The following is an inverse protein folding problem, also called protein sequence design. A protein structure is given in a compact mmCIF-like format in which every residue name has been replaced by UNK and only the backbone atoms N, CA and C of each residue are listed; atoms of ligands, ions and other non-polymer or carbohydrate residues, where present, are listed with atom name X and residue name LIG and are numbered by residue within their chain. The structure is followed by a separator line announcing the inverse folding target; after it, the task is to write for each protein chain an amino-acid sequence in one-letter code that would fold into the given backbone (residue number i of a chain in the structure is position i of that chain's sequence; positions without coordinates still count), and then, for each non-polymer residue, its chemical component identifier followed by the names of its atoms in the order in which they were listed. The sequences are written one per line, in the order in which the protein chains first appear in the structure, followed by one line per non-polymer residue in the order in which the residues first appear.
data_IF_729520800867
#
_entry.id   IF_729520800867
#
_cell.length_a   1.000
_cell.length_b   1.000
_cell.length_c   1.000
_cell.angle_alpha   90.00
_cell.angle_beta   90.00
_cell.angle_gamma   90.00
#
_symmetry.space_group_name_H-M   'P 1'
#
loop_
_entity.id
_entity.type
_entity.pdbx_description
1 polymer ?
#
# COMPACT_ATOMS: atom_id res chain seq x y z
N UNK A 1 -17.15 13.88 -6.18
CA UNK A 1 -17.38 12.89 -6.99
C UNK A 1 -17.58 11.07 -5.91
N UNK A 2 -16.49 11.11 -4.90
CA UNK A 2 -16.70 9.90 -4.09
C UNK A 2 -17.92 10.10 -2.84
N UNK A 3 -18.50 11.72 -2.51
CA UNK A 3 -19.66 11.47 -1.80
C UNK A 3 -20.81 11.23 -2.75
N UNK A 4 -21.37 11.49 -3.87
CA UNK A 4 -22.61 11.37 -4.88
C UNK A 4 -22.16 9.52 -4.72
N UNK A 5 -21.11 9.08 -5.17
CA UNK A 5 -21.09 7.49 -4.95
C UNK A 5 -21.79 6.94 -4.04
N UNK A 6 -21.03 7.39 -3.02
CA UNK A 6 -21.54 7.18 -1.00
C UNK A 6 -22.79 7.31 -1.27
N UNK A 7 -23.71 8.14 -1.64
CA UNK A 7 -25.06 8.41 -1.68
C UNK A 7 -26.24 7.87 -2.60
N UNK A 8 -25.52 7.02 -3.77
CA UNK A 8 -26.11 6.14 -4.71
C UNK A 8 -25.96 4.87 -4.09
N UNK A 9 -24.83 5.13 -3.19
CA UNK A 9 -24.71 2.91 -2.74
C UNK A 9 -25.91 3.15 -1.93
N UNK A 10 -26.50 3.98 -0.91
CA UNK A 10 -27.19 3.97 -0.11
C UNK A 10 -28.68 3.46 -0.78
N UNK A 11 -28.65 4.19 -1.60
CA UNK A 11 -30.23 4.39 -2.90
C UNK A 11 -30.16 3.04 -3.54
N UNK A 12 -29.32 2.41 -3.75
CA UNK A 12 -30.00 1.92 -4.98
C UNK A 12 -29.45 0.34 -4.70
N UNK A 13 -29.01 -0.16 -3.57
CA UNK A 13 -28.65 -2.02 -3.18
C UNK A 13 -28.70 -1.95 -1.59
N UNK A 14 -30.03 -3.25 -1.69
CA UNK A 14 -30.19 -3.51 -0.32
C UNK A 14 -28.93 -4.82 -0.22
N UNK A 15 -27.72 -3.97 0.21
CA UNK A 15 -26.27 -4.70 0.35
C UNK A 15 -26.41 -4.51 1.99
N UNK A 16 -26.06 -5.21 2.72
CA UNK A 16 -25.53 -5.05 4.34
C UNK A 16 -24.53 -4.45 4.33
N UNK A 17 -23.49 -3.27 3.45
CA UNK A 17 -22.48 -2.58 3.53
C UNK A 17 -22.55 -1.55 3.96
N UNK A 18 -22.55 -0.90 5.17
CA UNK A 18 -22.52 0.16 5.91
C UNK A 18 -21.04 0.95 5.45
N UNK A 19 -21.61 2.59 5.17
CA UNK A 19 -20.45 3.50 4.94
C UNK A 19 -20.09 4.14 6.33
N UNK A 20 -18.90 3.95 6.40
CA UNK A 20 -18.36 5.01 7.53
C UNK A 20 -17.64 6.02 7.05
N UNK A 21 -18.26 7.63 7.13
CA UNK A 21 -16.96 8.83 6.94
C UNK A 21 -15.74 9.32 7.49
N UNK A 22 -14.72 9.20 7.49
CA UNK A 22 -13.63 9.99 8.28
C UNK A 22 -13.81 11.44 7.78
N UNK A 23 -13.33 12.91 7.78
CA UNK A 23 -12.88 13.38 7.59
C UNK A 23 -11.36 13.67 7.24
N UNK A 24 -11.28 13.98 5.73
CA UNK A 24 -9.73 13.70 5.50
C UNK A 24 -9.05 15.03 5.48
N UNK A 25 -8.22 15.23 5.96
CA UNK A 25 -7.16 16.71 6.83
C UNK A 25 -6.54 16.98 5.60
N UNK A 26 -6.98 17.81 4.89
CA UNK A 26 -6.44 18.13 3.34
C UNK A 26 -5.32 18.99 3.89
N UNK A 27 -6.03 20.25 4.31
CA UNK A 27 -5.15 21.27 5.03
C UNK A 27 -3.96 21.65 5.64
N UNK A 28 -4.16 20.54 6.96
CA UNK A 28 -3.46 20.46 8.07
C UNK A 28 -2.33 19.11 7.51
N UNK A 29 -2.88 18.34 6.52
CA UNK A 29 -1.71 17.47 5.83
C UNK A 29 -0.99 18.36 4.93
N UNK A 30 -1.13 19.51 4.87
CA UNK A 30 -0.23 20.17 3.61
C UNK A 30 -0.54 20.02 2.50
N UNK A 31 -1.94 19.69 2.32
CA UNK A 31 -2.65 19.29 1.10
C UNK A 31 -3.48 20.92 0.19
N UNK A 32 -3.45 20.89 -0.83
CA UNK A 32 -4.52 21.65 -1.45
C UNK A 32 -5.87 21.29 -0.91
N UNK A 33 -7.09 22.50 -0.69
CA UNK A 33 -8.39 21.98 -0.43
C UNK A 33 -8.95 21.27 -1.30
N UNK A 34 -9.71 20.43 -0.95
CA UNK A 34 -10.68 19.02 -1.76
C UNK A 34 -9.38 17.68 -2.42
N UNK A 35 -8.29 18.08 -2.07
CA UNK A 35 -7.60 16.70 -2.39
C UNK A 35 -7.72 16.24 -1.65
N UNK A 36 -8.54 14.86 -1.79
CA UNK A 36 -9.27 13.98 -0.90
C UNK A 36 -8.50 12.61 -1.51
N UNK A 37 -8.21 12.57 -2.89
CA UNK A 37 -7.77 11.41 -3.93
C UNK A 37 -6.52 11.59 -4.45
N UNK A 38 -5.64 10.75 -4.49
CA UNK A 38 -4.19 10.57 -5.23
C UNK A 38 -4.18 11.16 -6.60
N UNK A 39 -5.11 10.65 -7.40
CA UNK A 39 -5.42 11.25 -8.35
C UNK A 39 -5.76 12.27 -9.09
N UNK A 40 -6.66 12.96 -7.83
CA UNK A 40 -6.97 14.34 -7.66
C UNK A 40 -5.25 15.65 -7.47
N UNK A 41 -4.44 14.58 -6.91
CA UNK A 41 -2.97 15.19 -6.80
C UNK A 41 -2.56 16.19 -7.51
N UNK A 42 -2.01 17.72 -7.95
CA UNK A 42 -2.14 18.68 -8.80
C UNK A 42 -0.05 18.33 -8.91
N UNK A 43 0.08 17.53 -8.46
CA UNK A 43 1.65 17.46 -8.40
C UNK A 43 1.74 16.03 -8.28
N UNK A 44 2.92 15.19 -8.59
CA UNK A 44 3.33 13.83 -8.08
C UNK A 44 4.23 14.13 -7.10
N UNK A 45 5.16 16.05 -6.67
CA UNK A 45 5.77 15.96 -5.59
C UNK A 45 4.73 16.22 -3.96
N UNK A 46 3.68 16.14 -4.28
CA UNK A 46 2.99 16.22 -3.45
C UNK A 46 2.48 14.41 -2.77
N UNK A 47 2.52 13.65 -3.87
CA UNK A 47 1.94 12.42 -3.50
C UNK A 47 2.31 11.68 -1.99
N UNK A 48 3.47 12.45 -1.51
CA UNK A 48 4.19 12.00 0.25
C UNK A 48 3.49 12.59 1.00
N UNK A 49 3.44 13.90 0.45
CA UNK A 49 2.38 14.72 1.21
C UNK A 49 0.93 14.19 2.03
N UNK A 50 0.61 13.41 0.43
CA UNK A 50 -0.61 12.75 0.76
C UNK A 50 -0.94 11.73 1.87
N UNK A 51 0.07 10.90 1.51
CA UNK A 51 0.65 9.83 2.71
C UNK A 51 1.01 9.61 4.06
N UNK A 52 1.50 11.06 4.08
CA UNK A 52 2.21 11.64 5.53
C UNK A 52 0.57 12.10 6.29
N UNK A 53 -0.24 12.80 5.33
CA UNK A 53 -1.75 13.12 5.33
C UNK A 53 -2.78 11.75 6.16
N UNK A 54 -2.32 11.09 5.40
CA UNK A 54 -3.47 9.81 5.82
C UNK A 54 -2.89 9.19 7.66
N UNK A 55 -1.90 9.52 8.02
CA UNK A 55 -1.48 9.73 9.25
C UNK A 55 -2.00 10.12 10.53
N UNK A 56 -2.77 11.23 10.01
CA UNK A 56 -3.76 12.14 10.60
C UNK A 56 -4.77 11.23 10.46
N UNK A 57 -5.16 10.68 10.07
CA UNK A 57 -7.01 9.75 10.36
C UNK A 57 -6.88 8.62 11.36
N UNK A 58 -5.49 8.32 11.90
CA UNK A 58 -5.37 7.44 12.69
C UNK A 58 -6.13 7.24 13.92
N UNK A 59 -6.26 9.01 15.18
CA UNK A 59 -7.08 8.87 15.93
C UNK A 59 -8.71 8.72 15.59
N UNK A 60 -9.30 9.43 14.52
CA UNK A 60 -10.99 9.15 14.13
C UNK A 60 -10.79 7.88 13.47
N UNK A 61 -10.64 6.78 13.30
CA UNK A 61 -10.19 6.02 12.86
C UNK A 61 -10.18 5.23 14.26
N UNK A 62 -9.00 5.28 15.34
CA UNK A 62 -9.66 4.84 16.45
C UNK A 62 -10.22 4.72 17.03
N UNK A 63 -11.20 6.34 17.17
CA UNK A 63 -12.27 6.35 17.87
C UNK A 63 -13.79 5.45 17.18
N UNK A 64 -13.08 5.19 15.62
CA UNK A 64 -14.29 4.35 15.09
C UNK A 64 -14.41 3.10 15.64
N UNK A 65 -12.73 2.51 16.09
CA UNK A 65 -12.75 1.54 16.21
C UNK A 65 -13.42 0.96 17.29
N UNK A 66 -13.76 1.90 18.63
CA UNK A 66 -14.06 2.14 19.50
C UNK A 66 -15.25 1.99 20.16
N UNK A 67 -16.20 2.36 18.85
CA UNK A 67 -17.43 2.57 18.35
C UNK A 67 -17.89 1.23 17.80
N UNK A 68 -17.23 1.45 16.37
CA UNK A 68 -17.99 -0.46 16.22
C UNK A 68 -17.79 -1.49 16.16
N UNK A 69 -16.66 -1.56 17.36
CA UNK A 69 -15.78 -3.18 18.03
C UNK A 69 -15.48 -4.22 16.88
N UNK A 70 -15.00 -4.02 15.55
CA UNK A 70 -15.01 -4.94 14.47
C UNK A 70 -14.29 -5.62 15.40
N UNK A 71 -14.65 -6.95 14.75
CA UNK A 71 -13.85 -8.44 14.96
C UNK A 71 -13.07 -8.50 14.00
N UNK A 72 -12.20 -7.97 12.98
CA UNK A 72 -11.18 -7.89 12.11
C UNK A 72 -11.07 -6.59 11.58
N UNK A 73 -10.00 -6.24 11.13
CA UNK A 73 -9.75 -4.70 10.08
C UNK A 73 -8.94 -5.87 8.78
N UNK A 74 -9.65 -5.15 7.65
CA UNK A 74 -8.43 -5.13 6.71
C UNK A 74 -8.14 -3.66 6.06
N UNK A 75 -6.97 -3.44 6.00
CA UNK A 75 -6.53 -2.23 5.84
C UNK A 75 -5.51 -2.03 4.44
N UNK A 76 -5.59 -0.98 3.69
CA UNK A 76 -4.83 -1.06 2.88
C UNK A 76 -3.42 -1.15 3.04
N UNK A 77 -2.55 -1.69 2.49
CA UNK A 77 -0.85 -1.47 2.70
C UNK A 77 -0.19 0.07 2.91
N UNK A 78 -0.99 1.55 2.26
CA UNK A 78 -1.02 2.69 3.00
C UNK A 78 -0.95 2.70 4.35
N UNK A 79 -1.52 2.67 4.94
CA UNK A 79 -2.22 2.91 6.24
C UNK A 79 -1.05 1.58 7.21
N UNK A 80 0.45 1.75 7.69
CA UNK A 80 1.19 0.92 7.93
C UNK A 80 0.59 1.16 9.78
N UNK A 81 0.21 2.51 10.15
CA UNK A 81 -0.48 2.67 11.22
C UNK A 81 -1.41 2.28 11.93
N UNK A 82 -2.19 1.57 10.81
CA UNK A 82 -3.36 0.41 11.10
C UNK A 82 -3.33 -0.15 11.80
N UNK A 83 -1.94 -1.16 11.98
CA UNK A 83 -1.44 -1.81 12.93
C UNK A 83 -1.58 -2.06 14.32
N UNK A 84 -0.82 -0.71 14.28
CA UNK A 84 -0.66 -0.39 15.81
C UNK A 84 -2.31 0.05 16.54
N UNK A 85 -2.88 0.84 15.71
CA UNK A 85 -4.63 0.93 15.83
C UNK A 85 -5.40 -0.14 16.00
N UNK A 86 -4.88 -1.33 15.06
CA UNK A 86 -5.33 -2.54 15.30
C UNK A 86 -5.06 -3.53 17.13
N UNK A 87 -3.96 -3.21 17.08
CA UNK A 87 -3.36 -3.89 18.58
C UNK A 87 -3.67 -3.67 19.48
N UNK A 88 -4.03 -2.36 19.12
CA UNK A 88 -4.38 -1.05 20.78
C UNK A 88 -5.62 -1.72 21.37
N UNK A 89 -6.63 -2.10 20.31
CA UNK A 89 -7.90 -2.19 20.55
C UNK A 89 -7.70 -4.66 20.68
N UNK A 90 -6.38 -4.57 20.77
CA UNK A 90 -6.84 -6.06 20.21
C UNK A 90 -7.45 -6.88 19.17
N UNK A 91 -7.98 -6.34 17.75
CA UNK A 91 -8.32 -6.45 17.08
C UNK A 91 -7.27 -7.03 15.61
N UNK A 92 -7.45 -8.21 15.12
CA UNK A 92 -6.72 -8.75 14.05
C UNK A 92 -6.79 -7.46 12.93
N UNK A 93 -5.21 -7.28 12.65
CA UNK A 93 -4.99 -6.57 11.11
C UNK A 93 -4.54 -7.39 9.90
N UNK A 94 -5.44 -7.68 8.96
CA UNK A 94 -5.07 -7.78 7.79
C UNK A 94 -4.65 -7.13 6.68
N UNK A 95 -3.31 -7.02 5.99
CA UNK A 95 -2.75 -5.78 4.81
C UNK A 95 -3.95 -6.16 3.62
N UNK A 96 -3.74 -5.28 2.74
CA UNK A 96 -4.45 -5.48 1.67
C UNK A 96 -3.44 -4.85 0.54
N UNK A 97 -3.11 -5.36 -0.45
CA UNK A 97 -2.16 -4.58 -1.50
C UNK A 97 -2.77 -4.15 -2.66
N UNK A 98 -3.98 -5.37 -3.35
CA UNK A 98 -4.16 -5.06 -4.39
C UNK A 98 -3.52 -5.48 -5.51
N UNK A 99 -2.86 -6.16 -5.67
CA UNK A 99 -1.48 -6.81 -6.45
C UNK A 99 -1.43 -8.22 -6.50
N UNK A 100 -0.38 -8.72 -7.35
CA UNK A 100 0.01 -10.01 -7.74
C UNK A 100 0.81 -10.50 -6.63
N UNK A 101 1.08 -12.16 -6.30
CA UNK A 101 1.90 -12.46 -5.76
C UNK A 101 3.52 -12.22 -6.10
N UNK A 102 3.27 -12.57 -7.94
CA UNK A 102 4.84 -12.13 -8.84
C UNK A 102 5.14 -10.87 -8.13
N UNK A 103 4.22 -9.69 -8.11
CA UNK A 103 4.74 -8.35 -8.07
C UNK A 103 5.38 -8.06 -6.00
N UNK A 104 4.57 -8.83 -5.57
CA UNK A 104 4.81 -9.05 -3.80
C UNK A 104 6.53 -9.66 -3.98
N UNK A 105 6.63 -10.49 -4.27
CA UNK A 105 7.70 -11.69 -4.33
C UNK A 105 8.93 -10.97 -4.99
N UNK A 106 8.54 -10.38 -6.50
CA UNK A 106 9.52 -9.73 -6.94
C UNK A 106 10.39 -8.37 -6.15
N UNK A 107 9.08 -7.58 -5.70
CA UNK A 107 9.20 -6.44 -5.12
C UNK A 107 10.20 -6.52 -3.49
N UNK A 108 9.96 -7.71 -3.27
CA UNK A 108 11.04 -8.03 -2.33
C UNK A 108 12.14 -8.79 -2.05
N UNK A 109 12.46 -9.38 -3.35
CA UNK A 109 13.74 -9.62 -4.05
C UNK A 109 14.92 -8.55 -4.65
N UNK A 110 14.21 -7.66 -5.29
CA UNK A 110 14.66 -6.84 -5.62
C UNK A 110 15.01 -5.41 -4.82
N UNK A 111 14.62 -5.36 -3.52
CA UNK A 111 14.73 -4.63 -2.45
C UNK A 111 15.97 -5.06 -1.91
N UNK A 112 16.18 -6.75 -1.53
CA UNK A 112 17.46 -7.62 -0.83
C UNK A 112 18.36 -7.53 -1.53
N UNK A 113 18.41 -7.97 -2.68
CA UNK A 113 19.45 -8.08 -3.62
C UNK A 113 19.91 -7.06 -4.53
N UNK A 114 19.53 -6.03 -4.73
CA UNK A 114 19.32 -5.02 -5.78
C UNK A 114 20.33 -5.26 -6.79
N UNK A 115 20.04 -6.45 -7.61
CA UNK A 115 20.59 -6.71 -9.14
C UNK A 115 20.97 -5.32 -9.87
N UNK A 116 20.18 -4.28 -10.01
CA UNK A 116 20.43 -3.19 -11.09
C UNK A 116 21.07 -2.06 -10.48
N UNK A 117 21.74 -2.71 -9.48
CA UNK A 117 23.09 -1.65 -8.62
C UNK A 117 24.02 -2.08 -9.70
N UNK A 118 24.27 -3.44 -10.43
CA UNK A 118 25.44 -4.19 -10.78
C UNK A 118 25.82 -4.15 -12.20
N UNK A 119 24.52 -3.49 -12.87
CA UNK A 119 24.81 -3.22 -14.39
C UNK A 119 25.23 -1.16 -14.78
N UNK A 120 25.50 -1.84 -15.73
CA UNK A 120 26.56 -0.40 -16.11
C UNK A 120 25.93 0.26 -17.45
N UNK A 121 24.62 -0.05 -17.49
CA UNK A 121 23.69 1.12 -18.02
C UNK A 121 21.89 0.96 -17.62
N UNK A 122 21.33 2.06 -18.59
CA UNK A 122 19.83 1.66 -18.11
C UNK A 122 19.14 0.24 -19.16
N UNK A 123 19.90 0.58 -20.12
CA UNK A 123 19.23 -0.85 -21.01
C UNK A 123 19.64 -2.05 -21.04
N UNK A 124 20.85 -2.35 -19.92
CA UNK A 124 21.00 -3.68 -19.74
C UNK A 124 20.49 -4.64 -18.93
N UNK A 125 20.15 -5.98 -19.71
CA UNK A 125 19.46 -6.54 -18.58
C UNK A 125 20.38 -7.02 -17.16
N UNK A 126 19.59 -7.21 -16.14
CA UNK A 126 19.56 -8.01 -15.37
C UNK A 126 18.47 -9.21 -14.61
N UNK A 127 18.51 -9.79 -14.31
CA UNK A 127 18.03 -10.99 -13.76
C UNK A 127 17.62 -10.82 -12.15
N UNK A 128 16.32 -10.95 -11.85
CA UNK A 128 16.59 -10.93 -10.71
C UNK A 128 16.79 -11.96 -9.59
N UNK A 129 17.42 -11.95 -8.69
CA UNK A 129 17.99 -13.05 -7.99
C UNK A 129 16.98 -14.11 -7.20
N UNK A 130 17.09 -15.11 -6.82
CA UNK A 130 16.75 -15.96 -6.11
C UNK A 130 14.75 -16.13 -6.49
N UNK A 131 14.32 -15.10 -7.13
CA UNK A 131 12.89 -15.11 -7.70
C UNK A 131 12.64 -16.27 -8.81
N UNK A 132 11.79 -17.07 -8.77
CA UNK A 132 11.76 -18.50 -10.03
C UNK A 132 11.40 -17.50 -11.40
N UNK A 133 11.57 -18.48 -12.53
CA UNK A 133 11.42 -18.33 -13.81
C UNK A 133 12.48 -17.67 -14.58
N UNK A 134 13.44 -16.88 -14.03
CA UNK A 134 14.50 -16.36 -14.62
C UNK A 134 14.22 -14.86 -15.41
N UNK A 135 13.81 -13.95 -14.13
CA UNK A 135 12.84 -13.10 -14.47
C UNK A 135 14.02 -11.48 -15.17
N UNK A 136 13.97 -11.44 -16.22
CA UNK A 136 15.06 -10.26 -16.80
C UNK A 136 14.49 -8.88 -16.91
N UNK A 137 14.80 -7.76 -16.33
CA UNK A 137 14.66 -6.21 -16.40
C UNK A 137 15.66 -5.63 -16.86
N UNK A 138 15.49 -4.30 -17.50
CA UNK A 138 16.19 -3.12 -17.24
C UNK A 138 15.94 -2.18 -16.49
N UNK A 139 17.25 -1.07 -16.15
CA UNK A 139 16.51 0.29 -14.85
C UNK A 139 15.38 1.13 -15.49
N UNK A 140 15.67 1.09 -16.83
CA UNK A 140 14.29 1.78 -16.99
C UNK A 140 12.44 1.04 -17.08
N UNK A 141 12.81 0.17 -16.66
CA UNK A 141 11.66 -0.43 -16.13
C UNK A 141 11.34 -0.85 -14.85
N UNK A 142 12.48 0.35 -14.04
CA UNK A 142 12.02 -0.03 -12.80
C UNK A 142 11.45 1.38 -12.24
N UNK A 143 10.48 1.13 -11.30
CA UNK A 143 9.68 2.07 -10.67
C UNK A 143 11.14 2.98 -10.24
N UNK A 144 10.49 4.75 -9.71
CA UNK A 144 11.66 6.02 -9.20
C UNK A 144 12.68 5.63 -8.34
N UNK A 145 11.63 4.53 -7.00
CA UNK A 145 12.54 3.98 -5.68
C UNK A 145 13.21 3.59 -5.84
N UNK A 146 13.51 2.56 -7.36
CA UNK A 146 15.21 2.19 -7.04
C UNK A 146 15.75 2.84 -8.28
N UNK A 147 15.69 3.58 -8.99
CA UNK A 147 16.48 4.33 -10.25
C UNK A 147 16.89 6.34 -9.73
N UNK A 148 16.40 6.29 -8.74
CA UNK A 148 16.22 7.85 -8.18
C UNK A 148 17.01 8.24 -6.41
N UNK A 149 17.56 9.06 -6.41
CA UNK A 149 18.51 9.65 -5.27
C UNK A 149 17.87 11.05 -4.95
N UNK A 150 16.61 11.27 -5.09
CA UNK A 150 15.83 12.55 -4.99
C UNK A 150 14.96 12.66 -3.05
N UNK A 151 14.71 13.62 -2.72
CA UNK A 151 13.99 13.97 -1.34
C UNK A 151 12.67 13.42 -1.39
N UNK A 152 11.59 13.27 -2.49
CA UNK A 152 10.87 12.83 -2.70
C UNK A 152 10.36 10.96 -2.59
N UNK A 153 12.00 10.66 -3.40
CA UNK A 153 12.15 8.91 -3.57
C UNK A 153 12.49 8.59 -2.18
N UNK A 154 13.32 9.70 -1.25
CA UNK A 154 13.82 9.26 0.27
C UNK A 154 12.33 8.80 1.15
N UNK A 155 11.16 9.88 0.64
CA UNK A 155 9.90 9.53 1.51
C UNK A 155 9.12 8.47 1.03
N UNK A 156 9.48 8.02 0.11
CA UNK A 156 8.63 7.08 -0.40
C UNK A 156 9.23 5.75 0.15
N UNK A 157 10.38 5.71 -0.43
CA UNK A 157 11.25 4.34 0.48
C UNK A 157 11.17 4.40 1.66
N UNK A 158 10.71 5.31 2.68
CA UNK A 158 10.23 5.26 4.19
C UNK A 158 9.27 4.63 4.61
N UNK A 159 8.15 4.97 3.33
CA UNK A 159 7.03 4.64 3.48
C UNK A 159 6.88 3.08 3.14
N UNK A 160 7.54 2.64 2.10
CA UNK A 160 7.28 1.07 1.96
C UNK A 160 8.10 0.65 3.02
N UNK A 161 9.20 1.38 3.79
CA UNK A 161 9.55 0.36 4.83
C UNK A 161 9.08 0.13 6.31
N UNK A 162 8.37 1.59 6.32
CA UNK A 162 6.91 1.36 7.05
C UNK A 162 5.88 0.34 7.01
N UNK A 163 5.62 -0.22 5.62
CA UNK A 163 4.55 -1.03 4.97
C UNK A 163 5.33 -2.44 5.17
N UNK A 164 5.87 -2.32 4.81
CA UNK A 164 6.92 -3.98 5.26
C UNK A 164 6.83 -4.49 6.66
N UNK A 165 7.27 -3.54 7.75
CA UNK A 165 7.02 -3.69 9.20
C UNK A 165 6.19 -4.15 9.94
N UNK A 166 5.25 -3.31 9.06
CA UNK A 166 3.52 -3.65 9.71
C UNK A 166 3.28 -4.56 8.89
N UNK A 167 3.48 -5.31 7.63
CA UNK A 167 3.10 -6.60 7.12
C UNK A 167 3.34 -7.42 8.21
N UNK A 168 4.61 -7.53 8.20
CA UNK A 168 5.14 -8.63 9.51
C UNK A 168 4.74 -8.29 10.68
N UNK A 169 3.90 -7.69 11.48
CA UNK A 169 3.60 -7.25 12.63
C UNK A 169 1.77 -7.53 11.92
N UNK A 170 1.40 -7.67 11.45
CA UNK A 170 -0.16 -7.62 10.65
C UNK A 170 -0.48 -9.35 11.05
N UNK A 171 -1.83 -9.69 11.39
CA UNK A 171 -2.19 -11.16 11.39
C UNK A 171 -2.30 -12.00 9.82
N UNK A 172 -2.34 -10.91 9.01
CA UNK A 172 -1.57 -11.82 7.69
C UNK A 172 -1.59 -11.08 6.58
N UNK A 173 -2.14 -11.44 5.44
CA UNK A 173 -2.05 -10.47 3.66
C UNK A 173 -3.17 -11.49 3.59
N UNK A 174 -4.33 -10.04 2.29
CA UNK A 174 -5.24 -10.36 1.47
C UNK A 174 -4.43 -10.55 0.00
N UNK A 175 -4.34 -11.19 -1.12
CA UNK A 175 -3.73 -10.66 -2.39
C UNK A 175 -4.90 -11.20 -3.32
N UNK A 176 -5.20 -10.50 -4.18
CA UNK A 176 -6.45 -10.38 -5.26
C UNK A 176 -5.63 -11.01 -6.07
N UNK A 177 -5.95 -12.58 -6.16
CA UNK A 177 -5.45 -13.82 -6.95
C UNK A 177 -6.32 -14.54 -6.49
N UNK A 178 -5.33 -15.48 -7.38
CA UNK A 178 -5.85 -17.16 -7.07
C UNK A 178 -5.16 -18.04 -7.52
N UNK A 179 -4.57 -19.14 -6.47
CA UNK A 179 -3.44 -20.35 -6.43
C UNK A 179 -3.57 -20.45 -8.08
N UNK A 180 -4.17 -21.21 -8.80
CA UNK A 180 -4.37 -21.68 -10.23
C UNK A 180 -3.11 -20.62 -11.00
N UNK A 181 -3.20 -19.11 -11.12
CA UNK A 181 -2.98 -18.35 -11.76
C UNK A 181 -0.99 -18.25 -11.29
N UNK A 182 -1.01 -17.94 -10.40
CA UNK A 182 0.73 -18.21 -10.15
C UNK A 182 0.72 -18.83 -8.99
N UNK A 183 0.67 -20.21 -9.15
CA UNK A 183 0.66 -21.11 -7.65
C UNK A 183 2.55 -21.41 -7.00
N UNK A 184 3.51 -21.36 -8.47
CA UNK A 184 4.91 -21.06 -7.61
C UNK A 184 5.13 -19.84 -7.00
N UNK A 185 4.30 -18.68 -7.57
CA UNK A 185 4.84 -17.09 -6.34
C UNK A 185 3.86 -17.35 -5.23
N UNK A 186 2.89 -18.07 -5.26
CA UNK A 186 2.00 -18.21 -3.80
C UNK A 186 2.88 -18.75 -2.83
N UNK A 187 3.25 -20.06 -3.39
CA UNK A 187 4.41 -20.60 -2.58
C UNK A 187 5.59 -20.16 -2.04
N UNK A 188 6.11 -19.40 -2.92
CA UNK A 188 7.20 -18.81 -2.79
C UNK A 188 7.43 -17.73 -1.59
N UNK A 189 6.03 -17.15 -1.61
CA UNK A 189 5.68 -15.47 -1.00
C UNK A 189 5.51 -16.23 0.58
N UNK A 190 4.69 -17.35 0.50
CA UNK A 190 4.26 -18.30 2.19
C UNK A 190 5.71 -18.50 2.66
N UNK A 191 6.78 -19.37 2.21
CA UNK A 191 8.06 -19.39 2.44
C UNK A 191 9.10 -18.55 3.03
#
# INVERSE_FOLDING_TARGET
MISNAIEQSKIHYNNNIDIQTIKFPCVEGGLPEGCENVDAIPSPSLVPTFFTATKLLQKPFEELLLQQKPHCIIADMFFPWATDSAAKFGIPRIVFHGTSFFSLCAGQCMKQYEPHKNVSSDTELFEIPNLPGNIKLTRLQLPCIFTKDDHITKNITKLFAEIRESEVKSYGVIVNSFYELESVYVDYYRE
#
